data_IF_496999901486
#
_entry.id   IF_496999901486
#
_cell.length_a   1.000
_cell.length_b   1.000
_cell.length_c   1.000
_cell.angle_alpha   90.00
_cell.angle_beta   90.00
_cell.angle_gamma   90.00
#
_symmetry.space_group_name_H-M   'P 1'
#
loop_
_entity.id
_entity.type
_entity.pdbx_description
1 polymer ?
#
# COMPACT_ATOMS: atom_id res chain seq x y z
N UNK A 1 38.21 -16.16 -52.54
CA UNK A 1 37.13 -16.31 -51.78
C UNK A 1 37.29 -16.81 -49.91
N UNK A 2 36.12 -16.37 -48.98
CA UNK A 2 35.87 -16.30 -48.24
C UNK A 2 36.37 -15.42 -46.98
N UNK A 3 36.46 -14.41 -46.80
CA UNK A 3 36.79 -13.17 -45.76
C UNK A 3 35.72 -13.44 -44.71
N UNK A 4 35.94 -14.07 -43.61
CA UNK A 4 35.09 -14.24 -42.14
C UNK A 4 35.09 -12.65 -41.84
N UNK A 5 33.39 -12.65 -41.61
CA UNK A 5 33.06 -11.35 -40.88
C UNK A 5 32.28 -12.20 -39.33
N UNK A 6 33.06 -11.53 -38.15
CA UNK A 6 32.56 -12.26 -36.89
C UNK A 6 31.83 -10.66 -36.33
N UNK A 7 30.40 -11.29 -36.62
CA UNK A 7 29.61 -9.96 -35.86
C UNK A 7 29.14 -10.33 -34.70
N UNK A 8 29.99 -9.83 -33.40
CA UNK A 8 29.20 -9.57 -32.56
C UNK A 8 27.95 -9.20 -32.13
N UNK A 9 27.17 -9.65 -31.63
CA UNK A 9 25.82 -9.19 -31.05
C UNK A 9 25.70 -9.13 -29.59
N UNK A 10 26.78 -8.48 -28.57
CA UNK A 10 26.18 -8.03 -27.49
C UNK A 10 24.74 -7.61 -27.17
N UNK A 11 23.82 -8.49 -27.23
CA UNK A 11 22.65 -8.39 -26.45
C UNK A 11 22.58 -7.59 -25.43
N UNK A 12 22.67 -6.61 -25.00
CA UNK A 12 22.39 -5.68 -23.55
C UNK A 12 21.21 -6.05 -23.21
N UNK A 13 21.14 -7.33 -22.44
CA UNK A 13 19.73 -7.16 -21.55
C UNK A 13 19.54 -5.72 -20.74
N UNK A 14 18.38 -5.11 -21.18
CA UNK A 14 17.76 -3.93 -20.47
C UNK A 14 17.62 -4.17 -19.74
N UNK A 15 18.08 -3.42 -18.17
CA UNK A 15 17.41 -3.38 -16.93
C UNK A 15 15.98 -2.86 -16.89
N UNK A 16 14.75 -3.68 -17.16
CA UNK A 16 14.01 -3.50 -17.27
C UNK A 16 13.42 -2.71 -16.13
N UNK A 17 13.49 -1.31 -15.75
CA UNK A 17 13.23 -0.59 -14.55
C UNK A 17 11.77 -0.49 -14.80
N UNK A 18 11.10 -1.48 -13.54
CA UNK A 18 9.93 -0.95 -13.07
C UNK A 18 9.24 0.29 -13.07
N UNK A 19 8.30 0.89 -13.39
CA UNK A 19 8.33 2.41 -13.30
C UNK A 19 7.68 2.33 -12.14
N UNK A 20 8.81 3.00 -10.82
CA UNK A 20 8.14 3.15 -9.62
C UNK A 20 7.30 4.37 -9.93
N UNK A 21 5.99 3.87 -9.54
CA UNK A 21 5.05 5.14 -9.37
C UNK A 21 5.17 5.42 -7.83
N UNK A 22 5.74 6.47 -8.17
CA UNK A 22 5.91 7.17 -6.87
C UNK A 22 4.95 8.47 -6.66
N UNK A 23 3.59 7.94 -6.18
CA UNK A 23 2.32 8.36 -5.85
C UNK A 23 2.82 9.55 -4.35
N UNK A 24 3.04 10.66 -5.05
CA UNK A 24 2.85 11.94 -4.08
C UNK A 24 1.78 12.52 -4.05
N UNK A 25 1.02 12.65 -2.68
CA UNK A 25 -0.10 13.34 -2.69
C UNK A 25 0.19 14.63 -2.79
N UNK A 26 -1.05 15.79 -3.36
CA UNK A 26 -0.75 17.35 -3.52
C UNK A 26 -1.29 17.36 -1.74
N UNK A 27 -0.85 19.00 -1.06
CA UNK A 27 -1.39 19.73 -0.51
C UNK A 27 -2.93 19.20 0.05
N UNK A 28 -3.70 19.70 -1.09
CA UNK A 28 -4.96 19.57 -0.89
C UNK A 28 -5.83 17.83 -0.96
N UNK A 29 -5.41 16.99 -1.23
CA UNK A 29 -5.53 15.12 -0.98
C UNK A 29 -4.85 15.28 0.76
N UNK A 30 -3.66 15.61 0.82
CA UNK A 30 -3.40 15.40 2.33
C UNK A 30 -4.49 16.33 3.42
N UNK A 31 -4.79 17.18 3.28
CA UNK A 31 -5.64 18.26 3.60
C UNK A 31 -6.94 17.52 3.94
N UNK A 32 -7.71 17.15 2.78
CA UNK A 32 -8.89 15.88 2.96
C UNK A 32 -8.26 14.58 3.50
N UNK A 33 -7.64 13.50 3.37
CA UNK A 33 -7.66 12.70 4.33
C UNK A 33 -7.01 13.08 6.04
N UNK A 34 -6.38 14.50 5.58
CA UNK A 34 -5.80 14.25 7.34
C UNK A 34 -7.80 14.48 8.05
N UNK A 35 -8.21 15.25 7.94
CA UNK A 35 -9.38 16.04 8.19
C UNK A 35 -10.48 14.59 8.16
N UNK A 36 -10.16 13.32 7.00
CA UNK A 36 -11.42 12.60 7.35
C UNK A 36 -10.71 11.39 8.33
N UNK A 37 -9.79 11.40 8.89
CA UNK A 37 -9.09 10.63 9.97
C UNK A 37 -8.90 11.07 11.11
N UNK A 38 -8.59 12.39 11.32
CA UNK A 38 -7.90 12.89 12.87
C UNK A 38 -8.24 14.38 12.77
N UNK A 39 -8.37 14.75 14.16
CA UNK A 39 -8.13 16.22 14.28
C UNK A 39 -6.94 16.91 13.83
N UNK A 40 -6.04 16.64 13.54
CA UNK A 40 -4.73 16.96 13.44
C UNK A 40 -4.57 17.70 12.14
N UNK A 41 -3.63 18.58 11.62
CA UNK A 41 -3.07 19.27 10.59
C UNK A 41 -2.91 18.57 9.52
N UNK A 42 -2.61 18.82 8.55
CA UNK A 42 -2.02 18.29 7.21
C UNK A 42 -0.97 18.88 7.19
N UNK A 43 -0.39 19.05 8.22
CA UNK A 43 1.51 19.64 8.06
C UNK A 43 2.15 18.41 8.96
N UNK A 44 0.80 17.95 9.93
CA UNK A 44 2.09 17.01 10.80
C UNK A 44 1.90 15.64 10.52
N UNK A 45 0.97 14.93 9.64
CA UNK A 45 0.63 13.95 9.32
C UNK A 45 1.72 13.10 8.25
N UNK A 46 1.86 14.06 7.21
CA UNK A 46 2.54 13.73 5.96
C UNK A 46 4.34 13.68 6.18
N UNK A 47 4.97 13.84 7.72
CA UNK A 47 6.35 13.67 8.07
C UNK A 47 6.29 12.42 8.74
N UNK A 48 5.40 11.76 9.00
CA UNK A 48 5.07 10.44 9.73
C UNK A 48 4.64 9.11 8.99
N UNK A 49 3.73 9.76 7.89
CA UNK A 49 2.99 8.61 7.21
C UNK A 49 3.91 8.27 6.38
N UNK A 50 3.71 6.54 6.03
CA UNK A 50 4.41 6.32 4.55
C UNK A 50 2.92 5.40 3.44
N UNK A 51 3.44 6.40 2.67
CA UNK A 51 2.65 5.94 1.59
C UNK A 51 3.34 4.79 0.56
N UNK A 52 2.62 3.58 0.27
CA UNK A 52 2.60 2.27 -0.53
C UNK A 52 1.60 2.68 -1.40
N UNK A 53 1.56 2.50 -3.20
CA UNK A 53 1.20 2.35 -4.03
C UNK A 53 0.77 0.84 -4.04
N UNK A 54 -0.53 1.18 -4.17
CA UNK A 54 -1.00 -0.15 -5.10
C UNK A 54 -1.66 -0.24 -6.32
N UNK A 55 -1.95 0.84 -6.87
CA UNK A 55 -1.70 0.75 -8.52
C UNK A 55 -1.83 1.80 -8.67
N UNK A 56 -1.77 2.70 -10.00
CA UNK A 56 -1.57 3.85 -10.29
C UNK A 56 -2.63 5.32 -9.75
N UNK A 57 -4.20 5.03 -9.23
CA UNK A 57 -4.91 5.08 -9.04
C UNK A 57 -5.05 5.07 -7.44
N UNK A 58 -4.76 4.20 -6.71
CA UNK A 58 -4.81 3.08 -5.49
C UNK A 58 -3.73 3.37 -4.48
N UNK A 59 -3.80 4.01 -2.83
CA UNK A 59 -2.64 4.07 -2.58
C UNK A 59 -2.93 3.31 -0.93
N UNK A 60 -2.06 2.85 -0.22
CA UNK A 60 -2.10 2.23 1.08
C UNK A 60 -1.51 3.21 1.95
N UNK A 61 -1.67 4.00 3.50
CA UNK A 61 -1.56 4.73 4.01
C UNK A 61 -1.43 4.49 5.02
N UNK A 62 0.19 3.97 5.43
CA UNK A 62 0.56 3.72 7.14
C UNK A 62 0.55 5.16 7.54
N UNK A 63 -0.09 5.59 8.67
CA UNK A 63 -0.29 7.09 9.31
C UNK A 63 1.12 7.36 10.06
N UNK A 64 1.22 6.19 10.73
CA UNK A 64 2.36 6.13 11.67
C UNK A 64 2.91 7.29 12.67
N UNK A 65 1.50 7.81 13.22
CA UNK A 65 1.50 8.77 14.47
C UNK A 65 0.71 8.70 15.56
N UNK A 66 1.61 9.06 16.53
CA UNK A 66 1.27 8.72 17.64
C UNK A 66 -0.21 8.67 18.39
N UNK A 67 -0.65 10.28 17.69
CA UNK A 67 -2.27 10.36 18.16
C UNK A 67 -3.52 9.28 17.23
N UNK A 68 -2.67 8.95 16.43
CA UNK A 68 -3.80 7.83 15.22
C UNK A 68 -2.51 6.20 15.61
N UNK A 69 -2.15 5.87 16.74
CA UNK A 69 -1.67 5.24 17.27
C UNK A 69 -1.51 5.23 18.54
N UNK A 70 -2.83 3.93 19.21
CA UNK A 70 -2.71 3.56 20.17
C UNK A 70 -1.38 2.55 20.81
N UNK A 71 -1.84 2.33 22.36
CA UNK A 71 -0.09 1.53 22.64
C UNK A 71 0.12 0.13 21.64
N UNK A 72 -0.91 -0.31 21.17
CA UNK A 72 -0.98 -1.47 19.96
C UNK A 72 -1.38 -1.68 18.60
N UNK A 73 -2.52 -0.51 18.22
CA UNK A 73 -3.10 -0.28 17.23
C UNK A 73 -2.78 0.84 16.26
N UNK A 74 -2.42 0.51 15.26
CA UNK A 74 -2.09 2.22 14.09
C UNK A 74 -2.97 2.58 13.69
N UNK A 75 -4.22 3.54 12.73
CA UNK A 75 -4.31 4.04 12.03
C UNK A 75 -3.83 3.51 10.33
N UNK A 76 -4.73 2.58 9.33
CA UNK A 76 -4.44 2.27 8.17
C UNK A 76 -5.43 2.11 7.07
N UNK A 77 -5.04 3.30 5.93
CA UNK A 77 -6.22 3.26 4.99
C UNK A 77 -5.80 2.88 3.52
N UNK A 78 -6.92 2.77 2.60
CA UNK A 78 -6.72 2.99 1.43
C UNK A 78 -7.53 3.77 0.70
N UNK A 79 -6.77 4.70 -0.03
CA UNK A 79 -7.51 5.79 -0.91
C UNK A 79 -7.62 5.73 -2.32
N UNK A 80 -8.20 5.98 -3.16
CA UNK A 80 -8.36 5.97 -4.38
C UNK A 80 -7.99 7.24 -4.53
N UNK A 81 -7.07 7.90 -5.63
CA UNK A 81 -6.39 9.41 -6.05
C UNK A 81 -6.56 10.05 -7.12
N UNK A 82 -7.13 10.67 -7.76
CA UNK A 82 -6.93 11.19 -8.83
C UNK A 82 -6.07 12.47 -9.03
N UNK A 83 -4.97 12.19 -9.52
CA UNK A 83 -3.71 13.36 -9.93
C UNK A 83 -4.60 14.83 -10.58
N UNK A 84 -5.45 14.43 -11.64
CA UNK A 84 -5.72 15.85 -12.69
C UNK A 84 -6.76 16.31 -11.83
N UNK A 85 -7.59 16.00 -10.72
CA UNK A 85 -8.87 16.45 -10.20
C UNK A 85 -8.79 16.95 -8.52
N UNK A 86 -6.93 16.17 -8.21
CA UNK A 86 -6.90 16.30 -7.11
C UNK A 86 -7.80 15.37 -5.73
N UNK A 87 -9.00 14.94 -6.26
CA UNK A 87 -9.73 14.14 -5.88
C UNK A 87 -8.71 13.06 -4.66
N UNK A 88 -9.13 12.70 -3.70
CA UNK A 88 -8.63 11.51 -2.74
C UNK A 88 -10.20 11.21 -2.15
N UNK A 89 -10.42 9.41 -2.18
CA UNK A 89 -11.80 8.98 -2.33
C UNK A 89 -11.47 7.49 -1.21
N UNK A 90 -11.61 8.08 -0.32
CA UNK A 90 -11.61 6.51 1.18
C UNK A 90 -12.14 5.45 0.86
N UNK A 91 -11.46 4.76 0.40
CA UNK A 91 -11.85 2.74 -0.09
C UNK A 91 -12.18 2.09 0.97
N UNK A 92 -11.18 2.04 2.08
CA UNK A 92 -11.55 1.48 2.97
C UNK A 92 -10.39 1.70 3.91
N UNK A 93 -10.80 1.85 5.40
CA UNK A 93 -9.48 2.46 6.58
C UNK A 93 -10.25 0.90 7.90
N UNK A 94 -8.77 0.81 8.73
CA UNK A 94 -9.24 0.71 9.77
C UNK A 94 -7.77 0.58 11.01
N UNK A 95 -7.84 -0.02 11.82
CA UNK A 95 -6.94 -0.01 13.05
C UNK A 95 -6.26 -1.04 12.75
N UNK A 96 -5.29 -1.52 12.85
CA UNK A 96 -3.95 -2.66 12.61
C UNK A 96 -3.49 -2.81 13.64
N UNK A 97 -3.07 -3.55 14.15
CA UNK A 97 -1.34 -4.24 15.21
C UNK A 97 -0.59 -3.85 14.41
N UNK A 98 0.41 -3.09 13.77
CA UNK A 98 1.81 -3.20 13.19
C UNK A 98 2.62 -4.01 13.60
N UNK A 99 3.12 -4.87 15.06
CA UNK A 99 3.64 -5.47 15.84
C UNK A 99 3.81 -6.79 15.34
N UNK A 100 3.91 -7.33 13.92
CA UNK A 100 4.05 -8.58 13.53
C UNK A 100 5.31 -9.44 14.01
N UNK A 101 5.44 -10.99 13.75
CA UNK A 101 6.74 -11.49 13.74
C UNK A 101 7.64 -10.80 12.58
N UNK A 102 8.80 -11.12 12.67
CA UNK A 102 9.50 -10.06 11.73
C UNK A 102 9.89 -10.92 10.55
N UNK A 103 8.72 -11.64 9.73
CA UNK A 103 9.21 -11.90 8.43
C UNK A 103 7.82 -12.05 8.15
N UNK A 104 6.71 -11.51 8.80
CA UNK A 104 5.15 -11.48 8.47
C UNK A 104 5.17 -9.79 7.95
N UNK A 105 5.08 -9.29 6.92
CA UNK A 105 4.35 -8.03 6.64
C UNK A 105 3.13 -7.75 7.21
N UNK A 106 3.13 -6.23 7.64
CA UNK A 106 1.66 -6.07 7.82
C UNK A 106 0.61 -6.15 6.88
N UNK A 107 1.19 -5.52 5.40
CA UNK A 107 0.49 -5.80 4.29
C UNK A 107 1.41 -6.31 3.03
N UNK A 108 0.81 -7.06 2.29
CA UNK A 108 1.63 -7.68 1.27
C UNK A 108 0.03 -7.33 -0.28
N UNK A 109 0.58 -7.38 -1.10
CA UNK A 109 0.11 -7.23 -2.23
C UNK A 109 -0.32 -8.29 -2.38
N UNK A 110 -1.46 -8.72 -3.13
CA UNK A 110 -1.99 -9.66 -4.26
C UNK A 110 -2.40 -9.91 -5.31
N UNK A 111 -2.94 -10.59 -5.82
CA UNK A 111 -3.10 -10.42 -7.15
C UNK A 111 -4.57 -9.88 -7.35
N UNK A 112 -4.56 -9.67 -8.75
CA UNK A 112 -6.01 -8.55 -8.82
C UNK A 112 -6.15 -7.54 -7.86
N UNK A 113 -5.25 -6.45 -8.03
CA UNK A 113 -5.85 -5.00 -6.76
C UNK A 113 -6.11 -5.92 -5.39
N UNK A 114 -6.04 -6.93 -5.15
CA UNK A 114 -6.07 -7.72 -4.05
C UNK A 114 -5.27 -7.20 -3.06
N UNK A 115 -5.01 -6.97 -1.25
CA UNK A 115 -4.45 -7.16 -0.65
C UNK A 115 -4.07 -8.29 0.14
N UNK A 116 -3.20 -8.70 0.44
CA UNK A 116 -3.46 -9.27 2.41
C UNK A 116 -2.87 -8.50 3.25
N UNK A 117 -3.38 -8.62 4.66
CA UNK A 117 -3.14 -8.13 5.56
C UNK A 117 -3.02 -9.06 6.80
N UNK A 118 -2.20 -9.06 7.47
CA UNK A 118 -1.91 -10.20 8.86
C UNK A 118 -2.23 -9.26 9.96
N UNK A 119 -2.71 -9.70 10.94
CA UNK A 119 -3.15 -9.59 12.24
C UNK A 119 -2.86 -10.63 13.41
N UNK A 120 -2.30 -10.33 14.27
CA UNK A 120 -2.08 -10.96 15.41
C UNK A 120 -3.50 -11.34 16.39
N UNK A 121 -3.86 -12.34 16.51
CA UNK A 121 -5.11 -12.84 17.11
C UNK A 121 -4.54 -14.01 17.97
N UNK A 122 -4.79 -13.34 19.39
CA UNK A 122 -4.16 -14.01 20.63
C UNK A 122 -2.44 -14.46 20.22
N UNK A 123 -2.60 -15.97 20.12
CA UNK A 123 -1.23 -16.61 19.74
C UNK A 123 -0.84 -16.81 18.57
N UNK A 124 -1.65 -16.65 17.41
CA UNK A 124 -1.46 -16.89 15.89
C UNK A 124 -1.56 -15.46 15.01
N UNK A 125 -0.90 -15.80 13.94
CA UNK A 125 -1.26 -14.80 13.12
C UNK A 125 -1.86 -15.12 12.11
N UNK A 126 -3.38 -14.37 11.51
CA UNK A 126 -3.80 -14.76 10.77
C UNK A 126 -4.05 -13.93 9.50
N UNK A 127 -4.14 -14.24 8.18
CA UNK A 127 -4.23 -13.59 7.19
C UNK A 127 -5.14 -13.25 6.47
N UNK A 128 -5.82 -12.18 6.51
CA UNK A 128 -7.09 -11.69 5.57
C UNK A 128 -6.90 -11.40 3.60
N UNK A 129 -7.54 -11.66 3.01
CA UNK A 129 -7.33 -11.04 1.85
C UNK A 129 -8.91 -9.94 1.79
N UNK A 130 -8.32 -8.56 1.76
CA UNK A 130 -9.24 -7.72 1.30
C UNK A 130 -8.75 -7.11 -0.34
N UNK A 131 -10.10 -7.23 -1.40
CA UNK A 131 -10.83 -6.98 -2.92
C UNK A 131 -11.40 -5.56 -2.70
N UNK A 132 -11.15 -5.21 -3.83
CA UNK A 132 -11.78 -3.68 -4.10
C UNK A 132 -13.44 -4.99 -4.77
N UNK A 133 -14.48 -4.13 -4.04
CA UNK A 133 -15.73 -4.85 -4.14
C UNK A 133 -16.55 -3.37 -4.58
N UNK A 134 -17.34 -2.94 -5.81
CA UNK A 134 -17.86 -2.05 -6.00
C UNK A 134 -17.32 -0.16 -5.36
N UNK A 135 -15.94 -0.36 -6.00
CA UNK A 135 -15.45 0.83 -5.54
C UNK A 135 -15.06 0.97 -3.98
N UNK A 136 -15.18 -0.10 -2.96
CA UNK A 136 -14.70 -0.21 -1.87
C UNK A 136 -13.69 -1.10 -1.50
N UNK A 137 -12.96 -1.60 -0.96
CA UNK A 137 -12.05 -3.01 -0.49
C UNK A 137 -12.90 -3.52 0.72
N UNK A 138 -13.05 -4.43 0.49
CA UNK A 138 -13.64 -5.86 1.65
C UNK A 138 -12.92 -6.85 1.99
N UNK A 139 -12.91 -7.73 3.02
CA UNK A 139 -12.17 -8.50 3.66
C UNK A 139 -13.22 -9.70 2.42
N UNK A 140 -12.68 -10.30 2.15
CA UNK A 140 -13.06 -11.56 0.95
C UNK A 140 -12.90 -12.97 1.30
N UNK A 141 -12.16 -13.00 2.35
CA UNK A 141 -11.50 -14.20 2.85
C UNK A 141 -10.75 -14.23 4.14
N UNK A 142 -11.08 -15.05 5.20
CA UNK A 142 -9.83 -15.33 6.15
C UNK A 142 -8.98 -16.36 5.31
N UNK A 143 -7.74 -16.37 4.88
CA UNK A 143 -6.67 -17.38 4.94
C UNK A 143 -6.48 -18.69 5.75
N UNK A 144 -6.58 -19.82 5.55
CA UNK A 144 -6.23 -20.47 6.88
C UNK A 144 -5.13 -21.25 5.99
N UNK A 145 -3.66 -20.74 6.03
CA UNK A 145 -2.73 -21.83 5.96
C UNK A 145 -3.17 -23.42 6.63
N UNK A 146 -3.56 -24.19 5.95
CA UNK A 146 -3.86 -25.74 5.74
C UNK A 146 -2.21 -25.79 6.72
N UNK A 147 -2.36 -27.09 7.64
CA UNK A 147 -1.58 -27.87 7.81
C UNK A 147 -0.68 -29.01 7.58
#
# INVERSE_FOLDING_TARGET
MNKFFVLLSLSLIGLGGCPSYQTSLTEKQWKKIVQENSELSAKEIPHKARIIPLSKDKIWIDFNHDKLCGIRHCLYAIYQVNSETEQANLQWRSYLYPMLPPSIPLMQKGKNNCIFIHQRQEKQVEKYELCPQNGQYKITQKIVNGG
#
